data_IF_033220094353
#
_entry.id   IF_033220094353
#
_cell.length_a   1.000
_cell.length_b   1.000
_cell.length_c   1.000
_cell.angle_alpha   90.00
_cell.angle_beta   90.00
_cell.angle_gamma   90.00
#
_symmetry.space_group_name_H-M   'P 1'
#
loop_
_entity.id
_entity.type
_entity.pdbx_description
1 polymer ?
#
# COMPACT_ATOMS: atom_id res chain seq x y z
N UNK A 1 13.94 12.84 9.74
CA UNK A 1 14.54 12.03 9.56
C UNK A 1 15.47 11.90 8.85
N UNK A 2 15.98 10.51 8.95
CA UNK A 2 17.76 11.16 7.49
C UNK A 2 17.39 9.94 6.28
N UNK A 3 17.63 10.34 5.13
CA UNK A 3 17.66 9.95 3.88
C UNK A 3 18.53 8.34 4.01
N UNK A 4 18.13 7.22 3.82
CA UNK A 4 18.41 6.32 3.35
C UNK A 4 18.95 6.49 2.04
N UNK A 5 20.47 6.14 2.13
CA UNK A 5 21.63 6.11 1.02
C UNK A 5 21.14 5.19 -0.16
N UNK A 6 20.89 3.71 0.49
CA UNK A 6 21.57 2.37 0.11
C UNK A 6 20.00 1.54 0.62
N UNK A 7 19.50 0.96 -0.75
CA UNK A 7 18.53 -0.52 -0.12
C UNK A 7 18.70 -1.23 0.58
N UNK A 8 18.14 -1.63 1.92
CA UNK A 8 18.76 -1.88 2.61
C UNK A 8 18.86 -4.48 1.75
N UNK A 9 20.08 -4.78 1.62
CA UNK A 9 19.77 -5.92 0.68
C UNK A 9 18.57 -7.15 0.92
N UNK A 10 17.80 -7.29 1.92
CA UNK A 10 16.63 -7.98 2.26
C UNK A 10 15.05 -7.28 1.73
N UNK A 11 15.78 -5.72 1.83
CA UNK A 11 14.47 -5.01 1.30
C UNK A 11 13.19 -4.77 2.96
N UNK A 12 14.12 -5.13 3.77
CA UNK A 12 13.22 -5.51 5.22
C UNK A 12 13.35 -3.89 6.03
N UNK A 13 12.29 -2.94 6.00
CA UNK A 13 12.65 -1.97 7.09
C UNK A 13 11.77 -2.24 8.19
N UNK A 14 12.66 -2.51 9.12
CA UNK A 14 12.14 -2.73 10.68
C UNK A 14 11.54 -0.97 11.59
N UNK A 15 11.41 -0.18 10.38
CA UNK A 15 11.07 1.05 11.05
C UNK A 15 9.78 1.35 10.95
N UNK A 16 9.09 2.06 12.33
CA UNK A 16 7.48 1.94 13.11
C UNK A 16 7.54 3.47 12.75
N UNK A 17 7.05 4.16 12.65
CA UNK A 17 6.32 5.15 12.21
C UNK A 17 4.93 4.90 13.36
N UNK A 18 4.72 6.03 14.66
CA UNK A 18 4.20 6.59 15.35
C UNK A 18 3.14 7.77 14.87
N UNK A 19 1.56 7.61 14.50
CA UNK A 19 0.77 9.06 13.83
C UNK A 19 0.10 8.80 15.53
N UNK A 20 -0.01 10.25 16.53
CA UNK A 20 -0.68 10.18 17.74
C UNK A 20 -1.69 11.62 16.88
N UNK A 21 -2.87 11.73 17.24
CA UNK A 21 -4.23 12.59 16.62
C UNK A 21 -4.58 12.90 18.29
N UNK A 22 -5.07 14.10 18.25
CA UNK A 22 -5.56 14.56 19.99
C UNK A 22 -6.71 15.34 19.05
N UNK A 23 -8.11 15.40 19.78
CA UNK A 23 -9.44 16.12 19.61
C UNK A 23 -8.37 17.52 20.42
N UNK A 24 -9.08 18.57 19.69
CA UNK A 24 -8.40 20.08 19.88
C UNK A 24 -9.81 20.82 20.30
N UNK A 25 -9.91 21.69 20.20
CA UNK A 25 -11.36 23.19 20.29
C UNK A 25 -11.41 24.05 19.26
N UNK A 26 -12.68 23.97 18.84
CA UNK A 26 -12.50 25.01 17.75
C UNK A 26 -12.11 26.11 17.53
N UNK A 27 -11.13 26.78 17.89
CA UNK A 27 -10.57 27.82 17.77
C UNK A 27 -9.27 27.74 18.10
N UNK A 28 -8.67 26.65 18.10
CA UNK A 28 -7.29 26.71 19.16
C UNK A 28 -6.11 27.04 18.23
N UNK A 29 -5.18 26.78 18.56
CA UNK A 29 -3.96 27.89 17.61
C UNK A 29 -2.73 26.79 17.57
N UNK A 30 -1.47 26.94 17.16
CA UNK A 30 -0.32 26.27 16.96
C UNK A 30 0.11 26.91 18.08
N UNK A 31 -0.36 27.90 18.74
CA UNK A 31 0.63 28.20 19.81
C UNK A 31 -0.09 27.38 21.58
N UNK A 32 -1.24 27.00 21.32
CA UNK A 32 -1.70 25.88 22.28
C UNK A 32 -1.34 24.53 22.39
N UNK A 33 -1.15 24.44 21.19
CA UNK A 33 -0.55 23.01 21.02
C UNK A 33 0.79 22.70 21.78
N UNK A 34 0.94 21.88 22.48
CA UNK A 34 1.92 21.34 23.69
C UNK A 34 2.44 19.72 23.86
N UNK A 35 3.21 19.30 23.98
CA UNK A 35 3.43 18.17 23.90
C UNK A 35 2.62 17.13 25.25
N UNK A 36 2.23 17.65 26.49
CA UNK A 36 1.28 17.17 26.98
C UNK A 36 -0.06 16.73 26.71
N UNK A 37 -0.26 17.19 26.02
CA UNK A 37 -1.68 17.01 24.91
C UNK A 37 -1.57 15.70 24.34
N UNK A 38 -0.95 15.32 24.39
CA UNK A 38 -0.31 13.87 23.42
C UNK A 38 -0.27 12.56 24.30
N UNK A 39 -0.12 12.83 25.64
CA UNK A 39 -0.18 12.05 26.90
C UNK A 39 -1.30 11.28 27.71
N UNK A 40 -1.01 10.31 27.35
CA UNK A 40 -2.55 9.11 28.22
C UNK A 40 -3.13 9.46 29.07
N UNK A 41 -1.94 9.82 30.42
CA UNK A 41 -2.97 10.07 31.38
C UNK A 41 -3.42 11.16 31.82
N UNK A 42 -3.42 12.19 30.98
CA UNK A 42 -3.76 13.50 31.18
C UNK A 42 -5.47 13.75 31.03
N UNK A 43 -6.03 12.36 30.58
CA UNK A 43 -7.25 12.17 30.33
C UNK A 43 -7.97 12.97 28.82
N UNK A 44 -7.19 13.04 28.34
CA UNK A 44 -7.03 13.75 26.58
C UNK A 44 -7.34 12.17 25.51
N UNK A 45 -8.49 12.10 24.83
CA UNK A 45 -8.65 11.12 23.80
C UNK A 45 -7.75 10.91 22.98
N UNK A 46 -6.61 10.20 22.88
CA UNK A 46 -5.69 9.99 22.07
C UNK A 46 -5.26 8.81 20.88
N UNK A 47 -5.43 9.38 20.24
CA UNK A 47 -5.97 7.83 19.19
C UNK A 47 -4.79 7.80 18.05
N UNK A 48 -3.88 6.33 18.59
CA UNK A 48 -2.58 6.03 17.68
C UNK A 48 -2.58 4.96 17.12
N UNK A 49 -1.91 5.40 15.98
CA UNK A 49 -1.48 5.06 14.97
C UNK A 49 -0.11 4.39 14.42
N UNK A 50 -0.10 3.04 14.15
CA UNK A 50 1.53 2.41 14.24
C UNK A 50 1.22 2.05 12.78
N UNK A 51 2.31 2.91 11.83
CA UNK A 51 2.49 2.70 10.59
C UNK A 51 3.70 1.48 10.67
N UNK A 52 3.61 0.08 10.13
CA UNK A 52 5.46 -0.33 9.45
C UNK A 52 5.83 0.02 8.42
N UNK A 53 6.45 0.51 7.94
CA UNK A 53 7.62 0.78 6.73
C UNK A 53 7.65 -0.56 5.77
N UNK A 54 7.56 -0.93 4.49
CA UNK A 54 7.79 -2.01 3.75
C UNK A 54 8.41 -1.10 2.72
N UNK A 55 9.66 -1.94 1.70
CA UNK A 55 9.92 -1.38 0.79
C UNK A 55 9.06 -2.48 -0.28
N UNK A 56 9.07 -2.08 -1.50
CA UNK A 56 8.76 -2.31 -2.64
C UNK A 56 9.12 -1.83 -3.85
N UNK A 57 9.86 -3.08 -4.29
CA UNK A 57 10.40 -3.05 -5.59
C UNK A 57 10.02 -2.24 -7.01
N UNK A 58 10.60 -1.15 -7.36
CA UNK A 58 9.95 -0.59 -8.57
C UNK A 58 9.55 -1.31 -9.30
N UNK A 59 8.16 -0.81 -9.97
CA UNK A 59 7.44 -1.47 -11.00
C UNK A 59 8.07 -1.73 -12.62
N UNK A 60 8.29 -2.83 -12.81
CA UNK A 60 9.03 -3.41 -13.93
C UNK A 60 8.68 -2.60 -15.63
N UNK A 61 9.68 -1.23 -15.77
CA UNK A 61 9.52 -0.78 -17.35
C UNK A 61 8.77 -1.74 -18.17
N UNK A 62 7.93 -1.29 -18.67
CA UNK A 62 6.94 -1.96 -20.42
C UNK A 62 8.86 -2.22 -20.80
N UNK A 63 8.56 -3.71 -21.57
CA UNK A 63 9.87 -3.54 -22.69
C UNK A 63 9.62 -2.38 -23.13
N UNK A 64 11.13 -2.39 -24.09
CA UNK A 64 10.97 -1.73 -25.32
C UNK A 64 10.66 -1.92 -25.94
N UNK A 65 9.50 -1.87 -27.11
CA UNK A 65 9.39 -2.19 -28.08
C UNK A 65 9.72 -2.23 -28.61
N UNK A 66 10.43 -3.07 -29.82
CA UNK A 66 11.55 -3.06 -30.83
C UNK A 66 10.68 -1.95 -31.52
N UNK A 67 11.89 -1.11 -32.24
CA UNK A 67 11.58 -0.10 -33.12
C UNK A 67 12.23 -0.88 -34.20
N UNK A 68 11.38 -1.50 -35.45
CA UNK A 68 11.92 -1.45 -36.13
C UNK A 68 13.01 -0.50 -37.29
N UNK A 69 14.27 -1.45 -36.27
CA UNK A 69 15.33 -0.56 -36.94
C UNK A 69 15.46 -0.52 -38.92
N UNK A 70 14.82 -0.05 -39.18
CA UNK A 70 15.54 0.20 -40.88
C UNK A 70 16.31 1.52 -40.90
N UNK A 71 17.60 1.32 -40.06
CA UNK A 71 18.86 1.67 -40.46
C UNK A 71 19.57 1.71 -41.87
N UNK A 72 18.92 2.62 -42.33
CA UNK A 72 19.14 2.83 -43.99
C UNK A 72 20.99 2.33 -44.16
N UNK A 73 20.52 1.19 -45.18
CA UNK A 73 21.88 1.06 -46.32
C UNK A 73 21.32 2.09 -47.87
N UNK A 74 22.86 2.93 -47.58
CA UNK A 74 22.33 3.44 -48.94
C UNK A 74 23.53 2.47 -50.01
N UNK A 75 23.14 2.02 -51.09
CA UNK A 75 23.74 2.78 -52.30
C UNK A 75 22.61 2.94 -53.47
N UNK A 76 22.26 4.25 -54.03
CA UNK A 76 22.65 4.70 -55.22
C UNK A 76 21.82 4.20 -56.36
N UNK A 77 20.73 4.59 -56.82
CA UNK A 77 19.99 5.05 -58.23
C UNK A 77 19.66 3.73 -58.90
N UNK A 78 18.51 3.77 -58.92
CA UNK A 78 17.47 3.25 -60.16
C UNK A 78 16.12 3.88 -60.62
N UNK A 79 15.39 4.90 -61.19
CA UNK A 79 14.58 4.99 -61.44
C UNK A 79 13.47 3.69 -61.94
N UNK A 80 12.17 3.34 -61.47
CA UNK A 80 11.24 2.79 -62.28
C UNK A 80 9.69 3.06 -61.19
N UNK A 81 8.94 3.60 -61.62
CA UNK A 81 7.25 3.86 -61.67
C UNK A 81 6.34 3.05 -60.84
N UNK A 82 5.90 3.99 -60.44
CA UNK A 82 4.75 3.98 -59.77
C UNK A 82 3.76 2.14 -59.74
N UNK A 83 3.34 2.13 -58.19
CA UNK A 83 2.15 1.04 -58.30
C UNK A 83 2.12 1.57 -56.47
N UNK A 84 1.04 2.61 -56.37
CA UNK A 84 -0.27 2.84 -55.63
C UNK A 84 -1.00 2.04 -55.35
N UNK A 85 -0.88 0.86 -54.13
CA UNK A 85 -2.52 0.01 -54.10
C UNK A 85 -2.11 -0.88 -52.60
N UNK A 86 -2.30 -0.34 -51.55
CA UNK A 86 -3.14 -0.68 -50.43
C UNK A 86 -2.70 0.15 -48.76
N UNK A 87 -3.95 1.02 -48.80
CA UNK A 87 -5.03 1.01 -47.72
C UNK A 87 -4.43 2.19 -46.41
N UNK A 88 -4.58 2.91 -46.48
CA UNK A 88 -4.48 3.70 -44.77
C UNK A 88 -5.76 2.75 -43.82
N UNK A 89 -6.05 1.88 -43.99
CA UNK A 89 -7.07 1.39 -42.67
C UNK A 89 -6.49 0.10 -42.30
N UNK A 90 -5.26 -0.31 -42.49
CA UNK A 90 -5.08 -1.84 -41.80
C UNK A 90 -4.35 -1.36 -40.33
N UNK A 91 -3.78 -0.03 -40.54
CA UNK A 91 -3.27 0.49 -39.31
C UNK A 91 -4.06 0.93 -38.43
N UNK A 92 -5.02 1.84 -38.38
CA UNK A 92 -6.41 2.00 -37.82
C UNK A 92 -7.05 0.89 -37.33
N UNK A 93 -7.05 -0.41 -37.93
CA UNK A 93 -7.94 -1.69 -37.30
C UNK A 93 -6.76 -2.06 -36.17
N UNK A 94 -5.29 -2.09 -36.75
CA UNK A 94 -4.61 -2.56 -35.39
C UNK A 94 -3.98 -1.69 -34.60
N UNK A 95 -3.91 -0.28 -34.83
CA UNK A 95 -4.36 0.85 -33.54
C UNK A 95 -5.89 0.97 -32.68
N UNK A 96 -6.84 0.54 -33.37
CA UNK A 96 -8.37 -0.12 -32.59
C UNK A 96 -8.32 -1.27 -31.59
N UNK A 97 -7.50 -2.02 -32.49
CA UNK A 97 -7.39 -3.56 -31.42
C UNK A 97 -6.34 -3.36 -30.20
N UNK A 98 -5.42 -2.50 -30.15
CA UNK A 98 -4.42 -2.25 -29.10
C UNK A 98 -5.53 -1.58 -27.82
N UNK A 99 -5.81 -0.66 -28.36
CA UNK A 99 -6.76 0.28 -27.62
C UNK A 99 -7.92 -0.42 -26.64
N UNK A 100 -8.61 -1.49 -27.63
CA UNK A 100 -9.27 -2.15 -26.82
C UNK A 100 -8.68 -3.13 -25.90
N UNK A 101 -7.38 -4.14 -26.56
CA UNK A 101 -6.81 -4.76 -25.24
C UNK A 101 -6.39 -3.64 -24.23
N UNK A 102 -5.91 -2.30 -24.20
CA UNK A 102 -5.37 -1.45 -23.06
C UNK A 102 -6.61 -1.36 -22.40
N UNK A 103 -7.72 -1.16 -23.24
CA UNK A 103 -8.97 -0.75 -22.00
C UNK A 103 -9.19 -1.70 -21.49
N UNK A 104 -9.19 -3.14 -21.75
CA UNK A 104 -9.54 -4.49 -20.86
C UNK A 104 -8.73 -4.44 -20.16
N UNK A 105 -6.88 -4.30 -20.47
CA UNK A 105 -6.27 -4.67 -19.06
C UNK A 105 -6.46 -3.64 -17.93
N UNK A 106 -7.10 -2.07 -18.55
CA UNK A 106 -6.82 -1.28 -17.65
C UNK A 106 -8.23 -1.74 -16.57
N UNK A 107 -8.96 -2.05 -16.96
CA UNK A 107 -10.37 -2.44 -16.28
C UNK A 107 -10.42 -4.10 -15.79
N UNK A 108 -9.33 -4.65 -16.13
CA UNK A 108 -8.85 -5.53 -15.47
C UNK A 108 -7.93 -5.36 -13.84
N UNK A 109 -7.22 -4.49 -14.28
CA UNK A 109 -6.28 -3.83 -13.05
C UNK A 109 -7.49 -3.08 -11.86
N UNK A 110 -8.27 -2.80 -12.57
CA UNK A 110 -9.10 -1.79 -11.77
C UNK A 110 -10.00 -2.87 -11.12
N UNK A 111 -10.57 -3.82 -11.14
CA UNK A 111 -11.23 -4.41 -10.78
C UNK A 111 -10.21 -5.65 -9.81
N UNK A 112 -8.76 -5.54 -10.10
CA UNK A 112 -8.12 -6.15 -8.90
C UNK A 112 -7.63 -5.14 -7.72
N UNK A 113 -7.66 -3.87 -8.04
CA UNK A 113 -7.32 -2.78 -7.32
C UNK A 113 -8.56 -3.04 -6.75
N UNK A 114 -9.16 -3.10 -7.04
CA UNK A 114 -11.17 -3.28 -6.27
C UNK A 114 -11.02 -4.31 -5.12
N UNK A 115 -10.91 -5.21 -5.81
CA UNK A 115 -10.75 -6.37 -4.66
C UNK A 115 -9.93 -6.36 -3.54
N UNK A 116 -8.14 -5.79 -3.84
CA UNK A 116 -6.96 -6.00 -2.73
C UNK A 116 -7.24 -4.94 -1.90
N UNK A 117 -8.54 -3.93 -2.34
CA UNK A 117 -8.86 -2.81 -0.99
C UNK A 117 -10.05 -3.38 -0.53
N UNK A 118 -10.85 -4.11 -0.54
CA UNK A 118 -11.82 -4.83 0.10
C UNK A 118 -11.01 -5.36 1.59
N UNK A 119 -10.20 -6.82 0.95
CA UNK A 119 -9.22 -7.54 1.47
C UNK A 119 -8.60 -6.98 2.69
N UNK A 120 -8.17 -5.77 2.19
CA UNK A 120 -6.90 -4.43 3.32
C UNK A 120 -8.28 -4.50 4.20
N UNK A 121 -9.46 -3.52 3.82
CA UNK A 121 -10.56 -3.27 4.75
C UNK A 121 -11.04 -4.71 5.61
N UNK A 122 -10.90 -5.51 5.02
CA UNK A 122 -11.79 -6.75 6.03
C UNK A 122 -10.10 -7.22 7.10
N UNK A 123 -9.14 -6.98 6.71
CA UNK A 123 -7.94 -7.28 7.23
C UNK A 123 -7.71 -6.01 8.57
N UNK A 124 -7.96 -5.11 8.16
CA UNK A 124 -7.71 -3.89 9.11
C UNK A 124 -9.04 -3.88 10.30
N UNK A 125 -9.99 -4.17 10.07
CA UNK A 125 -11.34 -4.75 10.75
C UNK A 125 -10.90 -5.28 11.83
N UNK A 126 -10.27 -6.58 11.04
CA UNK A 126 -9.91 -7.92 12.48
C UNK A 126 -8.53 -7.99 13.38
N UNK A 127 -7.73 -6.55 12.58
CA UNK A 127 -6.98 -6.15 13.53
C UNK A 127 -7.64 -5.50 15.10
N UNK A 128 -8.11 -5.03 14.85
CA UNK A 128 -9.18 -3.90 15.68
C UNK A 128 -9.75 -4.57 17.15
N UNK A 129 -10.04 -5.66 16.62
CA UNK A 129 -11.22 -6.73 17.81
C UNK A 129 -9.53 -7.32 18.79
N UNK A 130 -8.60 -7.60 18.23
CA UNK A 130 -7.55 -8.21 19.18
C UNK A 130 -6.92 -7.38 19.65
N UNK A 131 -6.86 -6.21 19.98
CA UNK A 131 -5.83 -5.29 20.71
C UNK A 131 -6.58 -5.10 22.10
N UNK A 132 -8.14 -5.29 22.08
CA UNK A 132 -8.64 -5.20 23.58
C UNK A 132 -8.66 -6.45 24.25
N UNK A 133 -8.77 -7.88 23.42
CA UNK A 133 -9.03 -8.97 24.17
C UNK A 133 -7.97 -9.31 24.83
N UNK A 134 -6.53 -8.77 24.88
CA UNK A 134 -5.75 -9.87 25.38
C UNK A 134 -5.20 -9.03 26.86
N UNK A 135 -5.71 -7.49 27.23
CA UNK A 135 -6.24 -6.97 28.77
C UNK A 135 -6.64 -7.70 29.38
N UNK A 136 -8.13 -8.55 29.28
CA UNK A 136 -9.13 -8.77 29.36
C UNK A 136 -8.88 -9.99 29.95
N UNK A 137 -8.32 -10.71 29.00
CA UNK A 137 -7.81 -12.60 29.20
C UNK A 137 -6.61 -12.49 30.12
N UNK A 138 -5.95 -11.64 30.13
CA UNK A 138 -5.19 -11.55 31.21
C UNK A 138 -5.65 -11.20 32.83
N UNK A 139 -6.01 -10.55 33.10
CA UNK A 139 -7.27 -10.27 34.08
C UNK A 139 -8.32 -11.78 34.67
N UNK A 140 -9.08 -12.10 33.80
CA UNK A 140 -9.24 -13.19 33.66
C UNK A 140 -8.71 -14.63 34.24
N UNK A 141 -7.53 -14.80 34.02
CA UNK A 141 -6.18 -15.83 34.37
C UNK A 141 -5.88 -15.54 35.80
N UNK A 142 -5.66 -14.78 35.51
CA UNK A 142 -4.82 -14.09 37.28
C UNK A 142 -6.28 -14.23 38.08
N UNK A 143 -7.44 -13.86 37.76
CA UNK A 143 -8.62 -13.88 38.77
C UNK A 143 -9.03 -15.57 38.65
N UNK A 144 -9.04 -16.66 38.19
CA UNK A 144 -8.66 -17.72 38.26
C UNK A 144 -7.62 -18.34 39.05
N UNK A 145 -6.80 -18.11 38.45
CA UNK A 145 -5.43 -18.56 39.50
C UNK A 145 -5.81 -18.17 41.04
N UNK A 146 -5.88 -16.95 41.37
CA UNK A 146 -6.50 -16.32 42.68
C UNK A 146 -7.61 -17.24 43.36
N UNK A 147 -8.13 -17.55 42.53
CA UNK A 147 -9.81 -18.72 42.77
C UNK A 147 -8.97 -19.64 43.10
N UNK A 148 -8.57 -20.32 42.51
CA UNK A 148 -8.09 -21.77 42.05
C UNK A 148 -7.11 -22.37 43.61
N UNK A 149 -6.21 -20.96 43.99
CA UNK A 149 -5.26 -21.12 44.69
C UNK A 149 -6.03 -21.00 46.72
N UNK A 150 -6.63 -19.83 46.30
CA UNK A 150 -7.84 -19.94 47.28
C UNK A 150 -8.52 -21.17 47.77
N UNK A 151 -9.05 -22.05 46.79
CA UNK A 151 -9.67 -23.14 46.96
C UNK A 151 -9.10 -24.11 47.23
N UNK A 152 -7.75 -24.19 47.09
CA UNK A 152 -6.69 -25.36 47.10
C UNK A 152 -6.18 -25.28 49.02
N UNK A 153 -6.10 -23.44 49.68
CA UNK A 153 -5.50 -23.05 50.66
C UNK A 153 -6.86 -23.39 51.58
N UNK A 154 -8.39 -23.47 51.44
CA UNK A 154 -9.19 -23.66 51.82
C UNK A 154 -9.85 -25.26 52.35
N UNK A 155 -9.36 -26.12 51.39
CA UNK A 155 -9.63 -27.51 50.99
C UNK A 155 -8.40 -28.41 51.44
N UNK A 156 -7.32 -27.85 51.93
CA UNK A 156 -6.10 -28.45 53.23
C UNK A 156 -6.56 -28.19 54.34
#
# INVERSE_FOLDING_TARGET
MQPQMELPPDMQCKDKFLVQSVIVDPGSTPKDINPDMFNKPGGNDVEECKLKVIYVSPPRKPSPVPEDSEEGTSPTASDTDLQEHSGPQDNSVKARDLILRLMEERDSILRQNAKLNRDLELLRHGHHERRTGVRLLYILLVGLAGILLGFIVRNV
#
